data_IF_270791002973
#
_entry.id   IF_270791002973
#
_cell.length_a   1.000
_cell.length_b   1.000
_cell.length_c   1.000
_cell.angle_alpha   90.00
_cell.angle_beta   90.00
_cell.angle_gamma   90.00
#
_symmetry.space_group_name_H-M   'P 1'
#
loop_
_entity.id
_entity.type
_entity.pdbx_description
1 polymer ?
#
# COMPACT_ATOMS: atom_id res chain seq x y z
N UNK A 1 -26.34 17.32 0.34
CA UNK A 1 -25.65 16.34 1.00
C UNK A 1 -25.85 14.81 0.48
N UNK A 2 -24.90 14.04 0.82
CA UNK A 2 -25.08 12.35 0.80
C UNK A 2 -25.72 12.08 1.65
N UNK A 3 -26.92 11.33 1.24
CA UNK A 3 -27.88 10.59 1.91
C UNK A 3 -27.49 9.04 2.66
N UNK A 4 -26.52 8.80 2.44
CA UNK A 4 -25.86 6.99 3.10
C UNK A 4 -24.76 7.49 3.98
N UNK A 5 -23.91 8.39 3.36
CA UNK A 5 -23.35 8.99 4.78
C UNK A 5 -23.20 10.42 4.86
N UNK A 6 -21.62 10.84 6.03
CA UNK A 6 -21.78 11.92 6.38
C UNK A 6 -21.44 13.38 5.40
N UNK A 7 -21.14 12.66 3.88
CA UNK A 7 -20.31 13.64 3.02
C UNK A 7 -21.28 14.72 2.91
N UNK A 8 -20.84 16.39 2.77
CA UNK A 8 -21.22 16.74 2.25
C UNK A 8 -20.07 17.83 1.23
N UNK A 9 -20.92 18.36 0.46
CA UNK A 9 -20.75 19.41 -0.93
C UNK A 9 -22.09 19.80 -1.15
N UNK A 10 -21.53 21.50 -1.46
CA UNK A 10 -22.30 22.38 -2.01
C UNK A 10 -22.46 22.15 -3.94
N UNK A 11 -21.71 21.63 -4.57
CA UNK A 11 -21.56 21.28 -6.13
C UNK A 11 -22.05 19.50 -5.92
N UNK A 12 -23.14 20.04 -6.71
CA UNK A 12 -24.11 18.75 -7.37
C UNK A 12 -23.22 17.39 -8.15
N UNK A 13 -22.58 18.23 -9.13
CA UNK A 13 -21.51 17.44 -9.53
C UNK A 13 -20.18 16.53 -8.80
N UNK A 14 -20.20 17.31 -7.71
CA UNK A 14 -19.39 16.80 -6.45
C UNK A 14 -19.97 15.39 -5.68
N UNK A 15 -21.29 16.02 -5.49
CA UNK A 15 -22.13 14.86 -5.06
C UNK A 15 -22.61 13.63 -5.54
N UNK A 16 -22.72 13.71 -7.08
CA UNK A 16 -23.49 12.94 -7.99
C UNK A 16 -21.20 12.21 -8.06
N UNK A 17 -20.58 12.82 -8.48
CA UNK A 17 -19.56 11.91 -8.14
C UNK A 17 -18.85 10.94 -7.19
N UNK A 18 -19.58 11.74 -5.96
CA UNK A 18 -18.93 10.97 -4.39
C UNK A 18 -20.19 9.88 -4.66
N UNK A 19 -21.38 9.54 -5.28
CA UNK A 19 -22.51 9.00 -4.86
C UNK A 19 -21.63 7.35 -5.99
N UNK A 20 -20.89 7.67 -6.44
CA UNK A 20 -19.81 6.46 -7.47
C UNK A 20 -19.05 5.83 -6.46
N UNK A 21 -19.19 5.87 -5.18
CA UNK A 21 -18.03 5.33 -4.34
C UNK A 21 -19.10 4.46 -3.50
N UNK A 22 -20.56 4.85 -3.39
CA UNK A 22 -21.81 3.59 -2.75
C UNK A 22 -22.06 3.00 -3.95
N UNK A 23 -22.31 3.60 -4.99
CA UNK A 23 -22.93 2.31 -5.95
C UNK A 23 -21.43 1.57 -6.58
N UNK A 24 -20.56 1.77 -6.38
CA UNK A 24 -19.42 1.35 -7.10
C UNK A 24 -19.45 1.15 -8.51
N UNK A 25 -20.42 2.56 -9.33
CA UNK A 25 -19.98 2.71 -10.48
C UNK A 25 -18.51 3.09 -10.86
N UNK A 26 -18.10 2.23 -11.89
CA UNK A 26 -16.90 2.84 -12.27
C UNK A 26 -16.81 3.18 -14.41
N UNK A 27 -17.40 3.94 -14.60
CA UNK A 27 -17.76 4.38 -16.00
C UNK A 27 -16.59 4.06 -16.79
N UNK A 28 -15.15 4.63 -16.74
CA UNK A 28 -14.05 4.67 -17.24
C UNK A 28 -13.12 3.62 -17.38
N UNK A 29 -12.93 2.86 -18.62
CA UNK A 29 -12.53 1.30 -18.29
C UNK A 29 -11.16 1.92 -19.10
N UNK A 30 -10.36 1.47 -18.60
CA UNK A 30 -8.88 0.79 -19.40
C UNK A 30 -9.15 0.07 -20.57
N UNK A 31 -8.59 0.15 -21.65
CA UNK A 31 -7.76 -0.54 -23.06
C UNK A 31 -7.31 -1.28 -22.93
N UNK A 32 -6.14 -1.54 -21.91
CA UNK A 32 -5.28 -2.64 -21.64
C UNK A 32 -5.59 -3.22 -20.84
N UNK A 33 -6.63 -3.63 -19.91
CA UNK A 33 -6.77 -4.22 -18.79
C UNK A 33 -7.84 -4.36 -18.44
N UNK A 34 -8.51 -5.26 -17.25
CA UNK A 34 -10.13 -5.22 -16.71
C UNK A 34 -10.26 -4.17 -15.96
N UNK A 35 -9.14 -2.85 -15.68
CA UNK A 35 -9.09 -1.87 -14.63
C UNK A 35 -10.06 -0.70 -15.10
N UNK A 36 -11.08 -0.51 -14.33
CA UNK A 36 -12.09 0.36 -14.09
C UNK A 36 -12.01 1.59 -13.30
N UNK A 37 -12.12 2.75 -13.20
CA UNK A 37 -12.35 3.34 -12.79
C UNK A 37 -13.77 4.60 -12.39
N UNK A 38 -14.27 4.83 -11.31
CA UNK A 38 -15.01 6.37 -11.20
C UNK A 38 -14.73 7.53 -11.64
N UNK A 39 -13.47 7.68 -12.22
CA UNK A 39 -13.03 8.99 -12.54
C UNK A 39 -12.39 9.30 -14.10
N UNK A 40 -12.16 9.79 -14.68
CA UNK A 40 -11.25 9.77 -16.14
C UNK A 40 -9.51 10.16 -15.75
N UNK A 41 -9.87 10.85 -14.37
CA UNK A 41 -8.33 11.44 -14.14
C UNK A 41 -7.95 9.76 -13.19
N UNK A 42 -8.72 9.17 -12.90
CA UNK A 42 -7.52 8.11 -12.04
C UNK A 42 -7.60 7.11 -12.90
N UNK A 43 -8.44 6.79 -14.02
CA UNK A 43 -8.10 6.07 -15.24
C UNK A 43 -6.60 6.24 -15.79
N UNK A 44 -6.61 7.89 -15.81
CA UNK A 44 -5.51 8.34 -16.89
C UNK A 44 -4.20 8.15 -15.80
N UNK A 45 -4.23 8.10 -14.77
CA UNK A 45 -3.55 8.15 -13.68
C UNK A 45 -2.70 6.41 -13.57
N UNK A 46 -3.94 5.33 -14.01
CA UNK A 46 -3.50 4.37 -13.68
C UNK A 46 -2.69 3.54 -15.35
N UNK A 47 -2.79 4.30 -16.45
CA UNK A 47 -2.79 4.46 -17.69
C UNK A 47 -1.25 4.49 -17.78
N UNK A 48 -0.97 5.93 -17.02
CA UNK A 48 0.61 6.35 -16.52
C UNK A 48 1.20 5.39 -16.08
N UNK A 49 0.56 4.91 -15.10
CA UNK A 49 1.51 3.92 -14.28
C UNK A 49 1.91 2.95 -14.68
N UNK A 50 0.68 2.35 -15.67
CA UNK A 50 0.67 0.49 -15.83
C UNK A 50 1.08 0.08 -16.95
N UNK A 51 0.69 1.01 -17.73
CA UNK A 51 0.33 0.41 -19.13
C UNK A 51 1.72 1.74 -20.13
N UNK A 52 2.08 2.83 -19.74
CA UNK A 52 2.97 3.96 -20.06
C UNK A 52 4.28 3.61 -19.22
N UNK A 53 5.47 4.21 -19.88
CA UNK A 53 7.04 4.85 -19.51
C UNK A 53 6.57 6.05 -19.07
N UNK A 54 5.31 6.89 -18.93
CA UNK A 54 5.62 7.85 -18.62
C UNK A 54 5.47 8.18 -17.23
N UNK A 55 6.80 8.94 -17.01
CA UNK A 55 7.17 9.35 -15.17
C UNK A 55 7.61 10.62 -15.62
N UNK A 56 6.58 11.40 -15.42
CA UNK A 56 7.18 12.89 -15.71
C UNK A 56 7.58 13.63 -14.12
N UNK A 57 7.04 12.77 -13.23
CA UNK A 57 7.48 13.58 -11.94
C UNK A 57 9.27 12.51 -11.59
N UNK A 58 10.30 13.46 -11.28
CA UNK A 58 11.61 13.19 -11.60
C UNK A 58 11.94 13.61 -9.74
N UNK A 59 12.64 12.57 -8.74
CA UNK A 59 12.95 13.29 -7.78
C UNK A 59 14.62 13.63 -8.56
N UNK A 60 15.05 14.77 -7.43
CA UNK A 60 16.57 15.57 -7.99
C UNK A 60 17.63 15.21 -7.44
N UNK A 61 17.15 14.71 -6.34
CA UNK A 61 18.25 13.94 -5.70
C UNK A 61 18.83 12.62 -5.52
N UNK A 62 17.98 11.89 -6.13
CA UNK A 62 18.24 10.45 -6.54
C UNK A 62 17.94 9.74 -7.81
N UNK A 63 17.29 10.69 -8.70
CA UNK A 63 16.51 10.31 -10.17
C UNK A 63 15.27 9.34 -10.47
N UNK A 64 14.85 9.58 -8.46
CA UNK A 64 13.57 8.13 -9.10
C UNK A 64 12.28 9.01 -9.66
N UNK A 65 12.08 8.28 -10.42
CA UNK A 65 10.60 8.66 -11.51
C UNK A 65 9.45 8.36 -11.03
N UNK A 66 8.35 8.98 -11.19
CA UNK A 66 6.77 8.32 -10.63
C UNK A 66 6.18 9.16 -11.84
N UNK A 67 4.78 8.55 -12.14
CA UNK A 67 3.49 8.71 -12.92
C UNK A 67 2.87 9.81 -12.28
N UNK A 68 3.16 9.81 -10.98
CA UNK A 68 2.29 10.45 -9.85
C UNK A 68 3.18 11.64 -8.80
N UNK A 69 2.45 12.70 -8.54
CA UNK A 69 3.22 13.89 -8.05
C UNK A 69 3.36 13.38 -6.70
N UNK A 70 2.27 12.68 -6.07
CA UNK A 70 2.45 12.45 -4.54
C UNK A 70 3.32 11.05 -4.16
N UNK A 71 3.45 10.15 -5.36
CA UNK A 71 3.91 9.23 -4.98
C UNK A 71 5.72 9.97 -4.90
N UNK A 72 6.41 10.70 -5.28
CA UNK A 72 7.17 11.98 -5.83
C UNK A 72 7.67 12.51 -4.11
N UNK A 73 6.54 13.38 -3.85
CA UNK A 73 6.42 14.00 -2.69
C UNK A 73 6.48 13.21 -1.36
N UNK A 74 5.88 11.62 -1.61
CA UNK A 74 6.34 10.83 -0.52
C UNK A 74 7.81 10.04 -0.38
N UNK A 75 8.47 9.69 -1.82
CA UNK A 75 9.87 9.80 -1.87
C UNK A 75 10.81 10.85 -1.48
N UNK A 76 10.31 11.73 -1.67
CA UNK A 76 10.90 13.26 -0.97
C UNK A 76 11.18 13.20 0.58
N UNK A 77 10.11 12.12 1.51
CA UNK A 77 10.11 12.10 2.79
C UNK A 77 11.57 10.84 3.37
N UNK A 78 12.37 10.17 2.13
CA UNK A 78 13.34 9.10 2.65
C UNK A 78 14.37 10.49 2.87
N UNK A 79 14.35 11.32 2.10
CA UNK A 79 15.61 12.20 1.86
C UNK A 79 15.95 13.24 3.18
N UNK A 80 14.22 13.96 3.43
CA UNK A 80 14.23 14.65 4.57
C UNK A 80 13.80 13.91 5.98
N UNK A 81 13.51 12.82 6.09
CA UNK A 81 13.29 12.48 7.47
C UNK A 81 12.27 12.43 7.86
N UNK A 82 11.00 13.30 6.98
CA UNK A 82 9.86 13.52 7.54
C UNK A 82 8.86 12.61 7.83
N UNK A 83 8.62 12.52 9.49
CA UNK A 83 7.58 11.88 9.24
C UNK A 83 6.29 12.13 9.98
N UNK A 84 5.25 12.42 9.24
CA UNK A 84 4.30 13.22 10.12
C UNK A 84 3.28 12.34 10.75
N UNK A 85 3.21 11.21 10.21
CA UNK A 85 2.38 10.18 10.63
C UNK A 85 2.89 9.76 12.56
N UNK A 86 2.19 10.74 13.51
CA UNK A 86 2.52 10.31 14.94
C UNK A 86 1.60 9.32 15.46
N UNK A 87 2.36 8.41 16.23
CA UNK A 87 1.76 7.21 16.89
C UNK A 87 0.92 8.45 18.43
N UNK A 88 -0.36 8.21 18.82
CA UNK A 88 -0.62 8.57 19.52
C UNK A 88 -1.00 7.81 21.18
N UNK A 89 0.07 7.11 20.57
CA UNK A 89 0.09 5.66 22.05
C UNK A 89 1.91 5.15 22.53
N UNK A 90 2.54 5.74 21.44
CA UNK A 90 4.23 5.95 21.96
C UNK A 90 4.60 7.08 20.83
N UNK A 91 6.11 7.04 20.96
CA UNK A 91 6.80 8.08 20.58
C UNK A 91 7.31 7.88 18.94
N UNK A 92 6.38 6.48 18.50
CA UNK A 92 6.54 6.00 16.98
C UNK A 92 6.16 7.02 15.80
N UNK A 93 6.81 7.42 15.05
CA UNK A 93 6.56 8.38 13.82
C UNK A 93 6.76 7.46 12.42
N UNK A 94 6.26 7.78 11.43
CA UNK A 94 6.10 7.14 10.68
C UNK A 94 6.16 8.57 9.10
N UNK A 95 7.07 8.00 7.85
CA UNK A 95 6.48 8.88 6.58
C UNK A 95 5.50 8.72 5.97
N UNK A 96 4.83 7.28 6.44
CA UNK A 96 3.55 6.86 5.06
C UNK A 96 2.47 6.62 6.65
N UNK A 97 1.25 6.48 6.30
CA UNK A 97 0.33 6.11 6.81
C UNK A 97 0.01 4.38 6.88
N UNK A 98 0.34 4.24 5.85
CA UNK A 98 0.29 2.49 5.95
C UNK A 98 1.31 1.95 7.17
N UNK A 99 2.51 2.74 7.12
CA UNK A 99 3.46 2.01 8.25
C UNK A 99 2.68 2.49 9.64
N UNK A 100 2.13 3.58 9.44
CA UNK A 100 1.38 3.88 11.06
C UNK A 100 0.53 2.99 11.71
N UNK A 101 -0.06 2.47 10.58
CA UNK A 101 -1.64 2.08 10.98
C UNK A 101 -1.14 -0.06 11.18
N UNK A 102 0.12 -0.13 10.15
CA UNK A 102 0.73 -1.75 10.49
C UNK A 102 1.22 -1.25 12.25
N UNK A 103 1.97 -0.32 12.45
CA UNK A 103 2.78 0.14 13.61
C UNK A 103 1.33 -0.12 15.31
N UNK A 104 0.33 0.33 14.68
CA UNK A 104 -0.68 0.38 15.90
C UNK A 104 -1.45 -0.96 15.79
N UNK A 105 -1.49 -1.84 15.12
CA UNK A 105 -1.95 -3.19 15.05
C UNK A 105 -0.85 -4.01 16.44
N UNK A 106 0.34 -3.45 16.81
CA UNK A 106 0.89 -3.94 17.60
C UNK A 106 0.59 -3.82 19.09
N UNK A 107 0.01 -2.67 19.12
CA UNK A 107 -0.95 -1.73 19.86
C UNK A 107 -2.22 -2.79 20.64
N UNK A 108 -2.95 -2.89 19.58
CA UNK A 108 -4.33 -3.63 19.80
C UNK A 108 -3.65 -4.98 19.94
N UNK A 109 -2.99 -5.78 20.26
CA UNK A 109 -2.57 -7.45 19.75
C UNK A 109 -3.04 -8.06 18.96
N UNK A 110 -3.91 -7.47 18.26
CA UNK A 110 -5.10 -8.05 17.03
C UNK A 110 -4.21 -7.99 16.02
N UNK A 111 -3.55 -9.40 15.64
CA UNK A 111 -3.52 -9.66 14.33
C UNK A 111 -4.78 -9.30 13.13
N UNK A 112 -4.55 -8.39 11.80
CA UNK A 112 -5.30 -7.36 11.41
C UNK A 112 -5.73 -8.82 9.91
N UNK A 113 -5.91 -9.81 10.50
CA UNK A 113 -5.80 -11.28 9.58
C UNK A 113 -6.11 -12.69 10.28
N UNK A 114 -7.57 -12.45 10.75
CA UNK A 114 -8.13 -13.58 10.86
C UNK A 114 -8.76 -13.99 9.59
N UNK A 115 -8.13 -14.74 8.50
CA UNK A 115 -9.11 -15.15 7.49
C UNK A 115 -9.66 -16.51 8.31
N UNK A 116 -10.91 -16.61 7.87
CA UNK A 116 -11.85 -17.78 8.52
C UNK A 116 -11.75 -18.83 7.58
N UNK A 117 -11.86 -20.04 8.04
CA UNK A 117 -10.89 -21.47 7.37
C UNK A 117 -9.83 -21.71 7.91
N UNK A 118 -9.92 -22.77 8.74
CA UNK A 118 -9.05 -23.82 9.02
C UNK A 118 -8.04 -24.24 8.04
N UNK A 119 -6.61 -23.31 8.33
CA UNK A 119 -5.29 -23.59 7.30
C UNK A 119 -4.46 -24.19 8.74
N UNK A 120 -3.87 -25.14 8.35
CA UNK A 120 -2.52 -25.50 8.77
C UNK A 120 -1.34 -24.43 7.91
N UNK A 121 -0.83 -23.49 8.67
CA UNK A 121 -0.15 -22.92 7.47
C UNK A 121 1.21 -23.51 7.26
N UNK A 122 1.01 -24.09 6.00
CA UNK A 122 2.32 -25.02 5.48
C UNK A 122 3.43 -24.26 5.70
N UNK A 123 4.22 -24.74 6.13
CA UNK A 123 5.52 -24.21 6.34
C UNK A 123 6.24 -24.95 5.29
N UNK A 124 6.60 -24.78 3.60
CA UNK A 124 7.30 -25.27 2.94
C UNK A 124 8.39 -25.45 2.97
N UNK A 125 9.27 -24.39 4.36
CA UNK A 125 10.64 -24.26 3.90
C UNK A 125 11.25 -24.72 5.10
N UNK A 126 12.04 -26.21 5.11
CA UNK A 126 12.65 -26.75 6.12
C UNK A 126 14.47 -26.52 6.04
N UNK A 127 14.86 -26.12 7.11
CA UNK A 127 16.67 -26.51 7.48
C UNK A 127 16.69 -27.80 7.57
N UNK A 128 17.69 -28.50 6.50
CA UNK A 128 17.81 -29.69 6.52
C UNK A 128 19.04 -29.35 7.31
N UNK A 129 19.50 -29.19 8.09
CA UNK A 129 21.18 -28.81 9.31
C UNK A 129 20.14 -29.07 10.46
N UNK A 130 19.05 -28.16 11.10
CA UNK A 130 18.76 -28.45 12.61
C UNK A 130 17.09 -28.24 12.66
N UNK A 131 16.80 -28.89 11.26
CA UNK A 131 15.09 -28.50 11.32
C UNK A 131 14.32 -27.29 11.22
N UNK A 132 14.83 -26.31 11.42
CA UNK A 132 14.05 -24.83 11.54
C UNK A 132 13.22 -24.74 10.64
N UNK A 133 11.82 -24.58 10.35
CA UNK A 133 11.01 -24.20 9.41
C UNK A 133 10.29 -22.88 9.52
N UNK A 134 10.15 -22.62 8.19
CA UNK A 134 9.60 -21.04 8.21
C UNK A 134 8.50 -21.01 6.67
N UNK A 135 7.91 -20.04 6.46
CA UNK A 135 6.71 -20.23 5.57
C UNK A 135 7.43 -18.44 4.55
N UNK A 136 8.43 -18.29 4.79
CA UNK A 136 9.16 -17.48 4.02
C UNK A 136 10.72 -17.98 3.67
N UNK A 137 11.26 -18.11 1.98
CA UNK A 137 12.19 -18.85 1.19
C UNK A 137 13.19 -17.46 1.95
N UNK A 138 13.23 -16.49 2.06
CA UNK A 138 14.26 -15.44 2.18
C UNK A 138 15.22 -15.68 3.86
N UNK A 139 13.90 -15.91 4.41
CA UNK A 139 14.09 -16.15 6.24
C UNK A 139 14.84 -17.37 6.11
N UNK A 140 14.67 -18.41 5.50
CA UNK A 140 15.67 -19.54 5.33
C UNK A 140 16.77 -19.37 4.65
N UNK A 141 17.09 -18.21 3.62
CA UNK A 141 18.49 -18.25 2.84
C UNK A 141 19.00 -17.37 4.11
N UNK A 142 18.52 -16.88 4.52
CA UNK A 142 19.20 -15.55 5.65
C UNK A 142 19.71 -16.80 7.09
N UNK A 143 18.83 -18.23 7.65
CA UNK A 143 18.93 -18.87 8.48
C UNK A 143 20.50 -19.54 8.28
N UNK A 144 20.23 -20.11 6.95
CA UNK A 144 21.10 -21.25 6.41
C UNK A 144 22.83 -19.81 6.39
N UNK A 145 22.51 -19.01 6.41
CA UNK A 145 24.11 -18.77 6.57
C UNK A 145 24.67 -18.63 8.52
N UNK A 146 23.59 -19.19 9.62
CA UNK A 146 24.13 -19.00 10.42
C UNK A 146 25.05 -20.52 10.81
N UNK A 147 24.87 -21.20 9.72
CA UNK A 147 25.72 -22.60 9.46
C UNK A 147 26.85 -22.93 8.95
N UNK A 148 27.15 -21.99 8.33
CA UNK A 148 28.54 -21.44 7.31
C UNK A 148 29.97 -21.53 9.10
N UNK A 149 30.67 -21.87 9.11
CA UNK A 149 31.84 -21.53 9.83
C UNK A 149 32.40 -20.35 8.99
N UNK A 150 32.97 -19.81 9.91
CA UNK A 150 33.62 -18.47 9.30
C UNK A 150 34.97 -18.79 8.87
#
# INVERSE_FOLDING_TARGET
MCGECGYRTVQKSKLSRHMRTHTGDKPYMCDQCDYSAALKANLDNHTAAKHTSDKPYMCVECGYRSAQRSSLSRNMRTHTGEKPYKCEQCDYSAAQKTTLNEHRTKHKGEKPYMCGESGHRSVPYMCEVCGYRTVNKSHLSRHMKTHQPH
#
